data_IF_530418768453
#
_entry.id   IF_530418768453
#
_cell.length_a   1.000
_cell.length_b   1.000
_cell.length_c   1.000
_cell.angle_alpha   90.00
_cell.angle_beta   90.00
_cell.angle_gamma   90.00
#
_symmetry.space_group_name_H-M   'P 1'
#
loop_
_entity.id
_entity.type
_entity.pdbx_description
1 polymer ?
#
# COMPACT_ATOMS: atom_id res chain seq x y z
N UNK A 1 -27.64 6.65 -16.48
CA UNK A 1 -26.55 6.74 -15.23
C UNK A 1 -25.02 6.77 -15.90
N UNK A 2 -24.33 7.87 -16.52
CA UNK A 2 -23.36 7.64 -17.48
C UNK A 2 -22.10 7.38 -16.65
N UNK A 3 -21.80 6.22 -16.74
CA UNK A 3 -20.32 5.37 -16.24
C UNK A 3 -19.20 5.95 -16.79
N UNK A 4 -19.43 6.89 -17.99
CA UNK A 4 -18.40 7.82 -18.90
C UNK A 4 -17.70 8.78 -18.26
N UNK A 5 -18.42 9.25 -16.99
CA UNK A 5 -18.04 10.87 -16.36
C UNK A 5 -17.46 10.51 -15.18
N UNK A 6 -18.05 8.90 -14.08
CA UNK A 6 -17.07 8.61 -13.78
C UNK A 6 -15.81 8.07 -14.05
N UNK A 7 -15.17 7.66 -14.85
CA UNK A 7 -14.25 7.10 -15.66
C UNK A 7 -13.30 8.23 -15.89
N UNK A 8 -14.02 9.34 -16.62
CA UNK A 8 -12.88 10.76 -16.95
C UNK A 8 -13.04 11.48 -15.84
N UNK A 9 -13.70 11.24 -14.40
CA UNK A 9 -12.85 12.18 -13.35
C UNK A 9 -11.98 11.23 -12.72
N UNK A 10 -12.28 9.70 -12.99
CA UNK A 10 -11.36 8.99 -12.30
C UNK A 10 -10.17 9.02 -13.05
N UNK A 11 -9.70 9.27 -13.99
CA UNK A 11 -8.77 9.59 -15.25
C UNK A 11 -7.99 10.92 -14.46
N UNK A 12 -8.87 11.53 -14.78
CA UNK A 12 -8.22 13.12 -14.13
C UNK A 12 -7.74 12.98 -12.92
N UNK A 13 -8.64 12.31 -11.83
CA UNK A 13 -8.00 12.45 -10.50
C UNK A 13 -6.85 11.76 -10.67
N UNK A 14 -6.21 10.37 -11.63
CA UNK A 14 -5.10 9.34 -11.65
C UNK A 14 -4.45 10.36 -11.80
N UNK A 15 -4.64 10.98 -13.18
CA UNK A 15 -3.32 11.90 -14.08
C UNK A 15 -2.59 13.23 -13.25
N UNK A 16 -3.48 13.72 -12.05
CA UNK A 16 -3.50 14.88 -11.14
C UNK A 16 -2.36 14.03 -9.98
N UNK A 17 -2.90 12.96 -9.50
CA UNK A 17 -2.29 12.06 -8.86
C UNK A 17 -0.47 11.83 -9.59
N UNK A 18 -0.48 11.48 -10.67
CA UNK A 18 0.75 11.46 -11.52
C UNK A 18 2.05 12.20 -11.62
N UNK A 19 0.92 12.97 -12.00
CA UNK A 19 1.51 14.37 -12.25
C UNK A 19 2.75 14.86 -10.45
N UNK A 20 1.62 14.64 -9.58
CA UNK A 20 2.08 15.17 -8.47
C UNK A 20 3.56 14.58 -8.12
N UNK A 21 3.20 12.86 -8.28
CA UNK A 21 4.08 11.35 -8.01
C UNK A 21 5.71 11.73 -9.06
N UNK A 22 5.05 12.55 -10.29
CA UNK A 22 6.08 12.98 -11.30
C UNK A 22 7.18 14.03 -10.98
N UNK A 23 6.56 15.03 -9.81
CA UNK A 23 7.27 16.12 -9.29
C UNK A 23 7.81 15.60 -8.15
N UNK A 24 7.18 14.37 -7.87
CA UNK A 24 7.91 13.76 -6.10
C UNK A 24 9.69 13.78 -6.46
N UNK A 25 10.51 14.19 -5.27
CA UNK A 25 12.00 14.62 -5.60
C UNK A 25 12.36 12.73 -5.02
N UNK A 26 13.58 12.84 -5.82
CA UNK A 26 14.58 11.43 -5.87
C UNK A 26 14.28 10.35 -4.26
N UNK A 27 14.47 11.28 -3.47
CA UNK A 27 14.14 10.42 -1.97
C UNK A 27 13.13 10.18 -1.59
N UNK A 28 11.69 11.01 -1.94
CA UNK A 28 10.75 10.82 -1.52
C UNK A 28 10.08 9.41 -2.73
N UNK A 29 10.24 9.33 -4.14
CA UNK A 29 10.08 8.76 -5.12
C UNK A 29 10.57 7.39 -4.78
N UNK A 30 11.86 6.88 -4.04
CA UNK A 30 12.50 5.81 -3.66
C UNK A 30 11.92 5.31 -2.60
N UNK A 31 11.79 6.37 -1.75
CA UNK A 31 10.81 5.76 -0.52
C UNK A 31 9.32 5.69 -0.78
N UNK A 32 8.92 5.60 -1.34
CA UNK A 32 7.42 5.20 -1.94
C UNK A 32 7.78 3.84 -3.21
N UNK A 33 8.65 3.54 -3.20
CA UNK A 33 9.31 2.71 -4.27
C UNK A 33 9.14 1.75 -3.43
N UNK A 34 10.29 1.96 -2.41
CA UNK A 34 10.03 1.12 -1.00
C UNK A 34 9.14 0.72 -0.49
N UNK A 35 8.07 1.55 -0.24
CA UNK A 35 6.81 1.37 0.70
C UNK A 35 6.24 0.32 -0.49
N UNK A 36 6.23 0.50 -1.73
CA UNK A 36 5.27 -0.24 -2.81
C UNK A 36 6.15 -1.86 -2.79
N UNK A 37 7.22 -1.97 -2.76
CA UNK A 37 7.74 -3.23 -2.45
C UNK A 37 7.47 -4.00 -1.70
N UNK A 38 7.70 -3.73 -0.71
CA UNK A 38 7.70 -4.39 0.89
C UNK A 38 6.51 -4.74 1.09
N UNK A 39 5.16 -3.48 0.40
CA UNK A 39 3.53 -4.06 1.10
C UNK A 39 3.83 -5.29 -0.28
N UNK A 40 4.52 -5.45 -1.07
CA UNK A 40 3.58 -6.14 -1.91
C UNK A 40 4.60 -7.60 -1.47
N UNK A 41 5.41 -7.26 -1.06
CA UNK A 41 5.88 -9.05 -0.21
C UNK A 41 5.19 -9.20 1.05
N UNK A 42 4.44 -8.36 1.94
CA UNK A 42 4.05 -8.75 3.09
C UNK A 42 2.47 -9.22 1.85
N UNK A 43 2.00 -8.53 1.25
CA UNK A 43 0.39 -8.91 0.53
C UNK A 43 0.94 -10.32 0.32
N UNK A 44 2.19 -10.80 -0.90
CA UNK A 44 2.16 -12.09 -1.13
C UNK A 44 2.48 -13.34 -0.14
N UNK A 45 2.89 -12.76 1.54
CA UNK A 45 3.53 -13.34 2.32
C UNK A 45 2.07 -13.90 3.22
N UNK A 46 0.95 -12.86 3.24
CA UNK A 46 -0.42 -13.20 3.55
C UNK A 46 -1.40 -14.30 2.83
N UNK A 47 -0.91 -14.02 1.20
CA UNK A 47 -1.94 -14.87 0.33
C UNK A 47 -1.31 -16.09 0.39
N UNK A 48 -0.07 -16.18 1.08
CA UNK A 48 0.27 -17.64 1.01
C UNK A 48 0.30 -18.33 2.50
N UNK A 49 0.04 -17.54 3.26
CA UNK A 49 -0.57 -18.12 4.46
C UNK A 49 -1.79 -18.54 4.78
N UNK A 50 -2.81 -17.51 3.84
CA UNK A 50 -4.20 -17.98 3.41
C UNK A 50 -4.56 -18.95 2.72
N UNK A 51 -3.90 -19.49 1.93
CA UNK A 51 -3.58 -20.93 1.17
C UNK A 51 -3.78 -21.84 1.69
N UNK A 52 -2.45 -21.76 2.81
CA UNK A 52 -2.14 -22.76 3.94
C UNK A 52 -3.51 -23.11 5.02
N UNK A 53 -4.18 -21.76 5.37
CA UNK A 53 -5.15 -21.90 6.27
C UNK A 53 -6.51 -22.56 5.59
N UNK A 54 -6.62 -22.53 4.23
CA UNK A 54 -7.79 -22.98 3.54
C UNK A 54 -7.12 -24.61 3.17
N UNK A 55 -6.09 -24.96 3.20
CA UNK A 55 -5.75 -26.65 3.02
C UNK A 55 -5.25 -26.98 3.88
N UNK A 56 -5.30 -26.68 5.23
CA UNK A 56 -5.49 -27.38 7.04
C UNK A 56 -5.78 -26.20 7.49
N UNK A 57 -6.72 -26.11 7.50
CA UNK A 57 -7.26 -25.23 9.33
C UNK A 57 -6.85 -25.92 10.54
N UNK A 58 -6.35 -26.64 10.28
CA UNK A 58 -6.13 -27.44 11.50
C UNK A 58 -4.26 -26.86 12.07
N UNK A 59 -3.36 -27.03 10.71
CA UNK A 59 -2.09 -26.03 11.05
C UNK A 59 -2.25 -24.56 11.69
N UNK A 60 -3.85 -24.06 11.59
CA UNK A 60 -3.81 -22.41 12.51
C UNK A 60 -4.68 -22.62 13.42
N UNK A 61 -5.05 -23.77 14.22
CA UNK A 61 -5.89 -23.82 15.12
C UNK A 61 -5.91 -23.37 16.13
N UNK A 62 -6.33 -21.82 16.57
CA UNK A 62 -5.51 -21.03 17.37
C UNK A 62 -5.14 -19.96 17.33
N UNK A 63 -4.13 -19.68 15.98
CA UNK A 63 -3.62 -19.04 15.56
C UNK A 63 -3.91 -18.36 14.35
N UNK A 64 -5.20 -18.38 14.21
CA UNK A 64 -6.12 -17.54 13.29
C UNK A 64 -5.34 -15.64 13.30
N UNK A 65 -5.15 -15.52 14.67
CA UNK A 65 -4.79 -13.94 15.08
C UNK A 65 -4.34 -13.52 14.20
N UNK A 66 -2.73 -14.56 14.37
CA UNK A 66 -1.54 -14.50 13.63
C UNK A 66 -1.12 -13.86 12.61
N UNK A 67 -2.38 -14.41 11.71
CA UNK A 67 -2.76 -13.93 10.30
C UNK A 67 -3.08 -12.56 10.19
N UNK A 68 -4.27 -12.46 11.14
CA UNK A 68 -5.07 -10.82 11.04
C UNK A 68 -3.81 -9.69 11.73
N UNK A 69 -3.14 -10.12 12.81
CA UNK A 69 -1.73 -9.46 13.20
C UNK A 69 -0.63 -9.17 12.12
N UNK A 70 -0.13 -10.36 11.29
CA UNK A 70 0.57 -10.04 9.92
C UNK A 70 0.17 -9.32 9.48
N UNK A 71 -1.60 -9.37 8.73
CA UNK A 71 -1.65 -8.02 7.70
C UNK A 71 -2.09 -6.99 8.02
N UNK A 72 -2.65 -6.53 9.98
CA UNK A 72 -3.05 -5.43 10.25
C UNK A 72 -1.84 -4.75 10.99
N UNK A 73 -0.45 -5.64 11.23
CA UNK A 73 1.10 -4.73 11.64
C UNK A 73 1.69 -4.45 10.23
N UNK A 74 1.43 -4.95 9.29
CA UNK A 74 2.25 -5.18 7.60
C UNK A 74 1.56 -3.68 7.07
N UNK A 75 0.07 -3.57 7.00
CA UNK A 75 -0.76 -2.68 6.36
C UNK A 75 -0.47 -1.28 7.10
N UNK A 76 -0.57 -1.43 8.51
CA UNK A 76 -0.26 -0.25 9.35
C UNK A 76 1.16 0.58 9.03
N UNK A 77 2.05 -0.34 9.07
CA UNK A 77 3.63 -0.25 8.63
C UNK A 77 3.79 0.60 7.22
N UNK A 78 2.85 -0.23 6.16
CA UNK A 78 2.80 0.43 5.32
C UNK A 78 2.48 1.53 4.94
N UNK A 79 1.34 2.51 5.49
CA UNK A 79 0.60 3.15 6.03
C UNK A 79 1.54 4.55 6.14
N UNK A 80 2.51 4.25 7.65
CA UNK A 80 3.61 5.27 8.09
C UNK A 80 4.26 5.61 7.17
N UNK A 81 5.05 4.47 6.36
CA UNK A 81 5.93 4.60 5.10
C UNK A 81 5.42 5.91 4.19
N UNK A 82 3.86 5.55 3.36
CA UNK A 82 3.12 6.12 2.63
C UNK A 82 3.53 7.45 3.32
N UNK A 83 2.75 7.91 4.32
CA UNK A 83 2.50 9.30 5.05
C UNK A 83 3.63 9.88 5.04
N UNK A 84 4.78 9.26 5.71
CA UNK A 84 5.87 9.94 5.87
C UNK A 84 6.52 10.02 4.77
N UNK A 85 6.42 9.71 3.73
CA UNK A 85 7.37 9.97 2.44
C UNK A 85 6.38 11.23 1.93
N UNK A 86 5.35 11.40 1.59
CA UNK A 86 4.22 12.69 1.49
C UNK A 86 4.25 13.45 2.62
N UNK A 87 4.87 13.49 3.89
CA UNK A 87 5.13 14.71 4.86
C UNK A 87 6.50 14.78 4.23
N UNK A 88 7.76 13.94 3.94
CA UNK A 88 8.96 14.35 3.53
C UNK A 88 8.92 15.54 2.34
N UNK A 89 7.83 15.29 0.93
CA UNK A 89 7.65 15.61 -0.15
C UNK A 89 7.06 16.92 0.68
N UNK A 90 6.22 17.39 1.57
CA UNK A 90 5.94 18.37 1.34
C UNK A 90 6.76 19.03 2.85
N UNK A 91 7.65 18.85 3.60
CA UNK A 91 8.49 19.92 4.43
C UNK A 91 9.83 20.29 3.30
N UNK A 92 9.92 19.54 1.97
CA UNK A 92 10.74 19.92 1.93
C UNK A 92 10.42 20.96 0.22
N UNK A 93 9.50 20.32 -0.12
CA UNK A 93 8.63 21.64 -1.01
C UNK A 93 8.29 22.84 -0.38
N UNK A 94 8.56 22.73 1.08
CA UNK A 94 8.38 24.10 1.76
C UNK A 94 9.57 24.80 2.59
N UNK A 95 11.07 24.12 2.05
CA UNK A 95 12.13 25.03 2.54
C UNK A 95 13.14 25.16 1.25
#
# INVERSE_FOLDING_TARGET
>A
MDGNNYINRFRAFIDNAYKKFSGLNKGSRILLGIARVVFFIFLLAALILSIIFMYDPSFLDGQVRLIEWLVLYSFRFWVILFFGALILDILRDRF
#
